data_IF_520128270557
#
_entry.id   IF_520128270557
#
_cell.length_a   1.000
_cell.length_b   1.000
_cell.length_c   1.000
_cell.angle_alpha   90.00
_cell.angle_beta   90.00
_cell.angle_gamma   90.00
#
_symmetry.space_group_name_H-M   'P 1'
#
loop_
_entity.id
_entity.type
_entity.pdbx_description
1 polymer ?
#
# COMPACT_ATOMS: atom_id res chain seq x y z
N UNK A 1 -2.46 -20.95 27.11
CA UNK A 1 -1.53 -20.78 25.78
C UNK A 1 -1.38 -19.38 25.25
N UNK A 2 0.01 -19.25 24.96
CA UNK A 2 0.68 -17.95 24.63
C UNK A 2 0.19 -17.91 23.50
N UNK A 3 0.00 -16.81 22.78
CA UNK A 3 -0.26 -16.13 21.28
C UNK A 3 0.88 -16.45 20.53
N UNK A 4 1.28 -17.32 19.25
CA UNK A 4 2.58 -17.11 18.84
C UNK A 4 2.42 -16.07 17.80
N UNK A 5 1.57 -15.93 17.31
CA UNK A 5 1.26 -14.50 16.59
C UNK A 5 1.17 -13.21 16.71
N UNK A 6 0.33 -13.30 18.21
CA UNK A 6 0.48 -12.05 19.05
C UNK A 6 0.92 -11.93 20.14
N UNK A 7 1.41 -10.76 20.48
CA UNK A 7 2.36 -10.56 21.60
C UNK A 7 1.38 -9.50 22.49
N UNK A 8 1.07 -9.42 23.94
CA UNK A 8 -0.05 -8.68 24.53
C UNK A 8 -1.43 -8.64 24.53
N UNK A 9 -2.25 -10.00 23.76
CA UNK A 9 -3.37 -9.47 23.46
C UNK A 9 -4.30 -10.33 24.31
N UNK A 10 -5.06 -10.42 24.59
CA UNK A 10 -6.23 -11.35 25.11
C UNK A 10 -6.78 -11.98 23.75
N UNK A 11 -6.98 -11.84 22.56
CA UNK A 11 -6.95 -12.73 21.37
C UNK A 11 -6.90 -13.91 21.44
N UNK A 12 -7.09 -14.99 21.59
CA UNK A 12 -7.07 -16.62 21.29
C UNK A 12 -6.45 -16.70 20.12
N UNK A 13 -5.62 -17.59 19.67
CA UNK A 13 -5.07 -18.06 18.68
C UNK A 13 -5.47 -18.31 17.75
N UNK A 14 -6.90 -19.24 18.33
CA UNK A 14 -7.52 -20.04 17.31
C UNK A 14 -8.53 -18.74 16.67
N UNK A 15 -8.94 -17.78 17.06
CA UNK A 15 -9.67 -16.63 16.72
C UNK A 15 -8.76 -15.80 16.09
N UNK A 16 -7.69 -15.59 16.62
CA UNK A 16 -6.26 -14.36 15.55
C UNK A 16 -6.48 -15.55 13.86
N UNK A 17 -6.32 -16.60 13.92
CA UNK A 17 -6.33 -17.35 12.85
C UNK A 17 -7.25 -17.51 11.88
N UNK A 18 -8.40 -17.68 12.63
CA UNK A 18 -10.03 -16.95 12.04
C UNK A 18 -10.07 -15.71 11.32
N UNK A 19 -9.26 -14.54 11.92
CA UNK A 19 -9.21 -13.31 11.07
C UNK A 19 -8.52 -13.45 10.69
N UNK A 20 -7.20 -13.99 10.35
CA UNK A 20 -6.17 -13.94 9.37
C UNK A 20 -6.81 -14.62 8.25
N UNK A 21 -7.53 -15.66 8.69
CA UNK A 21 -7.97 -16.29 7.11
C UNK A 21 -8.90 -15.64 6.63
N UNK A 22 -9.92 -14.97 7.39
CA UNK A 22 -10.86 -13.97 6.42
C UNK A 22 -10.17 -12.58 5.82
N UNK A 23 -9.16 -12.71 6.57
CA UNK A 23 -8.53 -11.37 5.55
C UNK A 23 -7.54 -11.98 4.37
N UNK A 24 -7.44 -12.62 4.78
CA UNK A 24 -6.74 -13.36 3.28
C UNK A 24 -7.59 -13.87 2.45
N UNK A 25 -8.53 -14.24 2.24
CA UNK A 25 -10.04 -14.11 1.37
C UNK A 25 -10.41 -12.66 1.18
N UNK A 26 -9.49 -11.54 1.24
CA UNK A 26 -9.60 -10.78 1.28
C UNK A 26 -11.39 -9.74 1.77
N UNK A 27 -11.49 -10.09 2.56
CA UNK A 27 -12.71 -9.47 3.35
C UNK A 27 -12.56 -8.15 3.77
N UNK A 28 -13.01 -7.40 4.13
CA UNK A 28 -13.25 -5.89 4.92
C UNK A 28 -13.53 -6.48 6.49
N UNK A 29 -13.09 -5.43 7.32
CA UNK A 29 -13.28 -5.27 8.18
C UNK A 29 -14.42 -5.13 8.99
N UNK A 30 -15.76 -5.27 8.43
CA UNK A 30 -16.89 -5.32 8.35
C UNK A 30 -17.31 -6.55 8.36
N UNK A 31 -16.89 -6.68 7.44
CA UNK A 31 -17.09 -8.68 7.30
C UNK A 31 -16.98 -9.52 8.02
N UNK A 32 -15.61 -9.15 8.14
CA UNK A 32 -14.40 -10.12 9.19
C UNK A 32 -15.33 -10.04 10.49
N UNK A 33 -15.59 -9.11 11.02
CA UNK A 33 -16.15 -8.37 12.31
C UNK A 33 -17.79 -9.81 12.74
N UNK A 34 -18.36 -9.25 11.32
CA UNK A 34 -20.09 -10.20 11.43
C UNK A 34 -19.54 -11.35 11.53
N UNK A 35 -18.60 -11.96 10.68
CA UNK A 35 -18.14 -13.76 10.64
C UNK A 35 -17.56 -14.15 12.35
N UNK A 36 -16.57 -13.41 12.73
CA UNK A 36 -15.82 -13.49 13.58
C UNK A 36 -16.26 -12.85 15.25
N UNK A 37 -17.16 -12.66 15.26
CA UNK A 37 -18.15 -12.18 16.43
C UNK A 37 -16.54 -11.02 16.86
N UNK A 38 -16.12 -10.52 16.39
CA UNK A 38 -15.08 -9.83 17.25
C UNK A 38 -15.42 -8.59 16.29
N UNK A 39 -15.52 -7.36 17.37
CA UNK A 39 -15.80 -5.67 17.71
C UNK A 39 -14.83 -5.38 16.15
N UNK A 40 -15.80 -4.40 15.32
CA UNK A 40 -15.04 -4.22 14.49
C UNK A 40 -13.74 -3.03 14.69
N UNK A 41 -13.56 -2.50 15.28
CA UNK A 41 -12.74 -1.94 15.98
C UNK A 41 -11.64 -2.95 16.03
N UNK A 42 -11.91 -3.83 17.25
CA UNK A 42 -10.54 -4.64 17.54
C UNK A 42 -10.14 -5.27 16.08
N UNK A 43 -10.49 -5.79 15.18
CA UNK A 43 -10.60 -5.99 13.94
C UNK A 43 -10.07 -5.26 12.97
N UNK A 44 -10.32 -3.61 12.72
CA UNK A 44 -9.56 -2.82 12.08
C UNK A 44 -8.07 -2.59 12.62
N UNK A 45 -7.55 -3.08 14.41
CA UNK A 45 -6.64 -2.42 14.79
C UNK A 45 -5.64 -3.80 14.34
N UNK A 46 -6.37 -5.10 14.34
CA UNK A 46 -5.55 -6.40 13.68
C UNK A 46 -5.40 -6.07 11.92
N UNK A 47 -6.10 -6.09 11.73
CA UNK A 47 -6.03 -5.97 9.74
C UNK A 47 -4.48 -4.38 9.54
N UNK A 48 -4.67 -3.26 10.22
CA UNK A 48 -3.94 -2.42 10.23
C UNK A 48 -2.20 -3.12 10.50
N UNK A 49 -2.05 -3.69 11.84
CA UNK A 49 -0.92 -4.30 12.18
C UNK A 49 -0.51 -5.49 10.79
N UNK A 50 -1.41 -6.74 10.53
CA UNK A 50 -1.08 -7.21 9.48
C UNK A 50 -0.20 -6.58 8.42
N UNK A 51 -1.12 -5.65 7.92
CA UNK A 51 -0.61 -4.31 6.58
C UNK A 51 0.87 -3.32 7.08
N UNK A 52 0.87 -3.64 8.44
CA UNK A 52 2.39 -3.28 8.66
C UNK A 52 3.54 -3.86 8.67
N UNK A 53 3.36 -5.82 9.03
CA UNK A 53 4.04 -6.50 8.35
C UNK A 53 4.39 -6.54 7.36
N UNK A 54 3.30 -6.72 6.43
CA UNK A 54 3.08 -6.97 5.14
C UNK A 54 3.54 -6.02 4.46
N UNK A 55 3.73 -4.69 4.79
CA UNK A 55 4.85 -3.40 4.28
C UNK A 55 6.09 -3.64 4.78
N UNK A 56 6.73 -4.01 6.18
CA UNK A 56 7.75 -4.34 6.26
C UNK A 56 8.49 -5.28 5.32
N UNK A 57 7.81 -6.48 5.41
CA UNK A 57 8.01 -7.99 4.78
C UNK A 57 8.63 -7.24 2.84
N UNK A 58 7.99 -6.49 2.22
CA UNK A 58 7.97 -5.63 1.21
C UNK A 58 9.10 -5.19 0.95
N UNK A 59 9.12 -4.17 1.91
CA UNK A 59 10.37 -3.36 2.24
C UNK A 59 11.69 -4.43 2.30
N UNK A 60 11.54 -5.39 2.53
CA UNK A 60 12.86 -5.66 3.10
C UNK A 60 13.60 -7.15 1.60
N UNK A 61 12.46 -6.75 0.76
CA UNK A 61 12.70 -7.38 -0.71
C UNK A 61 13.15 -6.37 -1.54
N UNK A 62 13.38 -5.03 -0.79
CA UNK A 62 13.37 -3.98 -1.81
C UNK A 62 15.25 -4.17 -2.60
N UNK A 63 15.44 -4.39 -3.79
CA UNK A 63 16.95 -4.46 -4.24
C UNK A 63 17.98 -3.45 -3.67
N UNK A 64 19.08 -4.04 -3.58
CA UNK A 64 20.17 -2.80 -2.63
C UNK A 64 20.21 -1.76 -2.92
N UNK A 65 20.09 -1.58 -3.98
CA UNK A 65 20.01 0.09 -4.66
C UNK A 65 18.78 1.15 -3.95
N UNK A 66 18.07 0.27 -3.68
CA UNK A 66 16.74 0.92 -2.82
C UNK A 66 16.82 0.92 -1.24
N UNK A 67 17.84 0.21 -0.64
CA UNK A 67 17.86 -0.24 0.73
C UNK A 67 18.74 1.31 1.17
N UNK A 68 18.26 1.93 1.85
CA UNK A 68 18.67 3.54 2.80
C UNK A 68 17.76 4.25 1.92
N UNK A 69 17.13 4.85 1.34
CA UNK A 69 15.80 5.90 1.09
C UNK A 69 14.72 5.81 1.84
N UNK A 70 14.02 7.07 2.87
CA UNK A 70 12.98 7.28 3.59
C UNK A 70 11.83 6.89 2.94
N UNK A 71 11.26 5.97 2.14
CA UNK A 71 10.01 6.21 1.70
C UNK A 71 8.92 7.47 3.01
N UNK A 72 8.76 8.36 2.53
CA UNK A 72 8.20 9.53 3.47
C UNK A 72 6.94 8.81 3.46
N UNK A 73 6.67 7.97 4.88
CA UNK A 73 5.73 7.93 5.61
C UNK A 73 5.83 9.58 5.77
N UNK A 74 5.01 10.29 5.67
CA UNK A 74 4.77 11.26 5.80
C UNK A 74 4.26 11.72 7.46
N UNK A 75 5.47 11.74 8.32
CA UNK A 75 5.65 12.12 9.53
C UNK A 75 4.24 13.07 10.25
N UNK A 76 3.64 13.39 8.95
CA UNK A 76 2.63 14.36 9.42
C UNK A 76 1.35 13.24 10.05
N UNK A 77 1.69 11.75 10.18
CA UNK A 77 0.56 10.98 10.84
C UNK A 77 0.93 10.95 12.60
N UNK A 78 1.82 11.39 13.05
CA UNK A 78 1.55 11.45 14.42
C UNK A 78 0.47 12.59 15.29
N UNK A 79 -0.21 12.23 15.97
CA UNK A 79 -1.14 12.79 17.01
C UNK A 79 -1.62 13.81 16.80
N UNK A 80 -3.26 14.03 16.75
CA UNK A 80 -3.57 15.26 17.32
C UNK A 80 -3.46 15.18 18.77
N UNK A 81 -2.89 16.05 19.73
CA UNK A 81 -2.35 16.76 20.75
C UNK A 81 -3.48 17.54 20.52
N UNK A 82 -4.45 17.87 21.94
CA UNK A 82 -5.62 18.67 22.35
C UNK A 82 -4.47 20.27 22.59
N UNK A 83 -4.62 20.90 21.39
CA UNK A 83 -4.72 22.16 21.76
C UNK A 83 -5.76 23.50 20.93
N UNK A 84 -6.84 23.33 21.66
CA UNK A 84 -7.92 24.15 21.50
C UNK A 84 -7.04 25.94 21.17
N UNK A 85 -7.20 25.94 20.15
CA UNK A 85 -6.90 27.47 19.65
C UNK A 85 -7.99 27.69 18.64
N UNK A 86 -9.18 28.54 18.51
CA UNK A 86 -10.13 28.95 17.25
C UNK A 86 -9.27 29.85 16.36
N UNK A 87 -9.05 29.41 15.68
CA UNK A 87 -9.20 30.43 13.91
C UNK A 87 -10.16 29.48 12.99
N UNK A 88 -11.14 30.55 12.85
CA UNK A 88 -12.06 30.00 11.22
C UNK A 88 -11.25 30.50 10.53
N UNK A 89 -10.90 29.61 9.43
CA UNK A 89 -10.84 30.77 7.96
C UNK A 89 -11.09 29.29 6.88
N UNK A 90 -11.67 29.19 5.90
CA UNK A 90 -11.65 28.36 4.76
C UNK A 90 -10.67 28.13 4.17
N UNK A 91 -9.85 27.18 3.80
CA UNK A 91 -8.79 26.80 2.93
C UNK A 91 -9.73 25.44 2.45
N UNK A 92 -9.52 25.68 0.96
CA UNK A 92 -9.78 24.49 0.40
C UNK A 92 -8.92 23.81 0.28
N UNK A 93 -9.11 22.53 1.51
CA UNK A 93 -8.34 21.71 1.37
C UNK A 93 -7.98 21.07 -0.13
N UNK A 94 -6.90 21.19 -0.79
CA UNK A 94 -6.61 21.11 -2.36
C UNK A 94 -6.12 19.41 -1.99
N UNK A 95 -6.93 18.42 -2.15
CA UNK A 95 -6.56 17.29 -1.89
C UNK A 95 -5.60 16.79 -3.12
N UNK A 96 -4.36 16.96 -2.97
CA UNK A 96 -3.36 16.32 -3.54
C UNK A 96 -3.68 15.04 -4.05
N UNK A 97 -3.63 14.39 -5.30
CA UNK A 97 -3.90 12.69 -5.56
C UNK A 97 -3.25 11.42 -4.82
N UNK A 98 -3.56 10.50 -4.60
CA UNK A 98 -2.20 9.69 -3.88
C UNK A 98 -1.89 9.01 -5.54
N UNK A 99 -0.55 9.60 -5.88
CA UNK A 99 0.10 8.69 -6.88
C UNK A 99 0.83 8.17 -6.00
N UNK A 100 1.18 6.60 -7.39
CA UNK A 100 2.26 5.51 -6.77
C UNK A 100 2.59 5.23 -8.63
N UNK A 101 4.45 4.73 -7.99
CA UNK A 101 5.05 4.32 -9.21
C UNK A 101 4.94 2.85 -9.20
N UNK A 102 4.67 2.13 -10.36
CA UNK A 102 5.34 0.84 -10.69
C UNK A 102 6.20 0.31 -11.25
N UNK A 103 7.04 -0.58 -10.55
CA UNK A 103 8.24 -1.09 -11.33
C UNK A 103 8.39 -2.51 -10.60
N UNK A 104 9.36 -3.31 -11.55
CA UNK A 104 9.33 -4.69 -11.61
C UNK A 104 11.46 -4.65 -10.97
N UNK A 105 11.49 -5.57 -10.12
CA UNK A 105 12.62 -6.54 -10.11
C UNK A 105 12.84 -7.13 -9.17
N UNK A 106 13.68 -8.44 -9.52
CA UNK A 106 14.51 -9.72 -9.25
C UNK A 106 12.71 -10.39 -9.25
N UNK A 107 12.38 -10.03 -10.50
CA UNK A 107 10.86 -11.23 -10.94
C UNK A 107 9.77 -10.43 -10.03
N UNK A 108 9.97 -9.68 -9.25
CA UNK A 108 9.12 -9.23 -8.25
C UNK A 108 8.25 -8.09 -8.46
N UNK A 109 6.47 -7.81 -8.39
CA UNK A 109 6.45 -6.40 -8.84
C UNK A 109 6.50 -5.17 -7.33
N UNK A 110 6.89 -4.09 -7.55
CA UNK A 110 7.02 -3.57 -6.39
C UNK A 110 6.38 -2.59 -6.69
N UNK A 111 5.65 -1.33 -5.45
CA UNK A 111 4.74 0.06 -5.70
C UNK A 111 5.63 0.96 -4.79
N UNK A 112 5.69 2.23 -5.22
CA UNK A 112 6.13 3.36 -4.64
C UNK A 112 5.53 4.82 -4.51
N UNK A 113 4.99 5.37 -3.48
CA UNK A 113 4.15 6.31 -3.31
C UNK A 113 4.92 7.49 -3.78
N UNK A 114 4.59 8.31 -4.82
CA UNK A 114 5.69 9.43 -5.02
C UNK A 114 4.86 10.62 -4.78
N UNK A 115 5.06 11.18 -3.42
CA UNK A 115 5.23 13.12 -3.26
C UNK A 115 5.14 13.57 -3.76
N UNK A 116 4.56 14.30 -4.18
CA UNK A 116 4.86 15.55 -4.51
C UNK A 116 4.60 15.28 -6.07
N UNK A 117 4.26 14.42 -6.66
CA UNK A 117 3.89 14.48 -8.64
C UNK A 117 2.37 14.63 -8.52
N UNK A 118 2.54 16.05 -9.56
CA UNK A 118 1.11 16.59 -10.15
C UNK A 118 0.46 15.83 -11.26
N UNK A 119 -0.85 16.03 -11.91
CA UNK A 119 -0.94 15.38 -13.07
C UNK A 119 -0.47 15.89 -13.94
N UNK A 120 -0.34 17.34 -14.11
CA UNK A 120 0.12 18.03 -14.96
C UNK A 120 1.86 16.95 -15.41
N UNK A 121 2.67 16.83 -14.47
CA UNK A 121 3.83 16.26 -14.30
C UNK A 121 3.76 14.88 -14.78
N UNK A 122 2.59 13.95 -14.70
CA UNK A 122 2.71 12.62 -14.96
C UNK A 122 2.24 12.92 -16.57
N UNK A 123 1.22 13.63 -17.13
CA UNK A 123 0.84 14.14 -18.46
C UNK A 123 2.44 14.27 -19.55
N UNK A 124 3.06 15.46 -18.83
CA UNK A 124 4.28 15.32 -19.45
C UNK A 124 5.21 14.16 -19.97
N UNK A 125 5.59 13.68 -19.06
CA UNK A 125 6.32 12.47 -18.66
C UNK A 125 5.68 11.12 -19.48
N UNK A 126 4.05 10.88 -20.04
CA UNK A 126 3.31 10.85 -20.57
C UNK A 126 3.52 11.16 -22.49
N UNK A 127 3.49 12.01 -22.39
CA UNK A 127 3.68 12.84 -23.72
C UNK A 127 5.05 13.21 -24.42
N UNK A 128 6.12 13.30 -23.43
CA UNK A 128 6.95 13.77 -24.05
C UNK A 128 8.51 12.67 -23.62
N UNK A 129 8.46 12.18 -25.24
CA UNK A 129 9.92 11.93 -25.33
C UNK A 129 11.04 12.92 -25.14
N UNK A 130 11.65 12.85 -24.04
CA UNK A 130 12.12 13.80 -23.76
C UNK A 130 12.68 15.66 -23.55
N UNK A 131 11.51 15.86 -22.95
CA UNK A 131 11.70 17.43 -23.49
C UNK A 131 10.43 17.87 -22.31
N UNK A 132 10.98 18.70 -21.24
CA UNK A 132 10.66 19.66 -20.20
C UNK A 132 11.98 19.31 -19.45
N UNK A 133 12.91 20.69 -19.79
CA UNK A 133 14.25 20.87 -18.57
C UNK A 133 13.75 21.54 -17.38
N UNK A 134 12.68 21.69 -16.93
CA UNK A 134 12.45 21.98 -16.12
C UNK A 134 11.91 21.52 -14.57
N UNK A 135 12.27 19.90 -14.34
CA UNK A 135 12.28 19.22 -13.39
C UNK A 135 13.08 17.89 -13.44
N UNK A 136 14.33 18.11 -13.38
CA UNK A 136 15.60 16.72 -13.65
C UNK A 136 14.94 15.92 -12.38
N UNK A 137 15.16 16.51 -11.12
CA UNK A 137 14.81 16.02 -9.88
C UNK A 137 13.51 14.33 -10.30
N UNK A 138 12.34 14.93 -10.93
CA UNK A 138 11.56 14.27 -10.86
C UNK A 138 11.15 13.33 -12.24
N UNK A 139 11.60 14.00 -13.05
CA UNK A 139 11.57 13.07 -14.00
C UNK A 139 12.76 12.08 -14.12
N UNK A 140 13.80 12.23 -13.26
CA UNK A 140 14.67 10.72 -12.78
C UNK A 140 14.29 9.81 -11.57
N UNK A 141 13.50 10.81 -11.15
CA UNK A 141 12.66 9.20 -10.10
C UNK A 141 11.73 8.88 -10.73
N UNK A 142 11.25 9.54 -11.81
CA UNK A 142 9.96 8.41 -12.70
C UNK A 142 10.61 7.73 -13.69
N UNK A 143 11.63 7.92 -14.22
CA UNK A 143 12.77 6.81 -14.96
C UNK A 143 12.35 5.69 -14.42
N UNK A 144 12.58 5.55 -13.28
CA UNK A 144 12.48 3.94 -12.42
C UNK A 144 11.14 3.18 -12.80
N UNK A 145 10.33 4.38 -13.40
CA UNK A 145 8.62 3.51 -12.85
C UNK A 145 8.25 3.15 -14.56
N UNK A 146 8.08 1.75 -15.01
CA UNK A 146 7.42 1.22 -15.91
C UNK A 146 5.70 1.86 -16.17
N UNK A 147 5.80 1.83 -15.16
CA UNK A 147 3.99 2.94 -14.82
C UNK A 147 3.81 3.92 -13.88
N UNK A 148 2.80 4.34 -13.87
CA UNK A 148 2.27 5.55 -12.76
C UNK A 148 1.22 5.39 -12.56
N UNK A 149 0.27 5.00 -11.39
CA UNK A 149 -0.80 5.48 -11.60
C UNK A 149 -1.36 6.45 -10.17
N UNK A 150 -2.63 7.14 -10.57
CA UNK A 150 -3.34 8.01 -9.71
C UNK A 150 -4.57 7.33 -9.27
N UNK A 151 -4.28 7.38 -7.88
CA UNK A 151 -5.78 7.01 -7.15
C UNK A 151 -6.62 7.81 -7.32
N UNK A 152 -6.62 8.77 -7.13
CA UNK A 152 -7.96 9.54 -7.76
C UNK A 152 -8.93 9.74 -8.50
N UNK A 153 -7.84 9.90 -9.59
CA UNK A 153 -8.90 9.46 -11.32
C UNK A 153 -8.80 7.83 -11.57
N UNK A 154 -8.45 7.29 -10.50
CA UNK A 154 -7.92 5.54 -10.75
C UNK A 154 -7.60 5.42 -12.79
N UNK A 155 -6.52 5.56 -12.61
CA UNK A 155 -6.22 5.55 -13.75
C UNK A 155 -4.42 5.34 -14.24
N UNK A 156 -4.05 4.52 -14.69
CA UNK A 156 -2.55 4.21 -15.00
C UNK A 156 -2.52 5.12 -16.50
N UNK A 157 -1.02 4.61 -16.00
CA UNK A 157 -0.14 5.67 -17.23
C UNK A 157 0.87 5.09 -17.21
N UNK A 158 1.21 4.61 -18.94
CA UNK A 158 2.44 3.96 -19.32
C UNK A 158 3.51 5.04 -19.79
N UNK A 159 4.90 4.60 -18.98
CA UNK A 159 6.25 5.27 -18.98
C UNK A 159 6.94 4.83 -20.44
N UNK A 160 6.45 5.51 -21.39
CA UNK A 160 7.32 5.03 -22.35
C UNK A 160 8.54 4.49 -22.22
N UNK A 161 9.55 3.15 -22.26
CA UNK A 161 10.44 2.76 -21.70
C UNK A 161 11.13 1.69 -22.51
N UNK A 162 11.69 1.72 -23.61
CA UNK A 162 12.35 0.82 -24.97
C UNK A 162 12.73 0.34 -24.29
N UNK A 163 12.01 -1.24 -24.50
CA UNK A 163 12.08 -2.58 -23.73
C UNK A 163 11.17 -3.87 -22.56
N UNK A 164 10.19 -2.99 -22.67
CA UNK A 164 8.84 -3.47 -21.55
C UNK A 164 7.71 -4.24 -22.35
N UNK A 165 7.51 -4.40 -23.49
CA UNK A 165 6.31 -4.77 -24.11
C UNK A 165 5.91 -6.16 -23.80
N UNK A 166 6.10 -7.30 -23.41
CA UNK A 166 6.10 -8.58 -22.68
C UNK A 166 5.62 -8.17 -21.18
N UNK A 167 5.48 -7.14 -20.81
CA UNK A 167 5.10 -6.49 -19.02
C UNK A 167 3.91 -5.41 -19.02
N UNK A 168 3.28 -5.75 -19.73
CA UNK A 168 1.93 -4.99 -19.75
C UNK A 168 0.76 -5.50 -19.29
N UNK A 169 0.63 -6.90 -19.59
CA UNK A 169 -0.75 -7.95 -19.44
C UNK A 169 -0.43 -8.30 -17.89
N UNK A 170 0.93 -7.90 -17.20
CA UNK A 170 1.10 -8.10 -15.85
C UNK A 170 0.84 -6.99 -14.77
N UNK A 171 1.21 -5.45 -15.58
CA UNK A 171 1.24 -4.76 -15.08
C UNK A 171 -0.95 -4.26 -14.52
N UNK A 172 -1.44 -4.40 -15.88
CA UNK A 172 -2.63 -4.43 -16.03
C UNK A 172 -3.63 -5.44 -15.19
N UNK A 173 -2.96 -5.98 -15.22
CA UNK A 173 -3.21 -7.58 -13.98
C UNK A 173 -3.38 -7.21 -12.88
N UNK A 174 -2.02 -6.37 -12.14
CA UNK A 174 -1.93 -5.80 -10.41
C UNK A 174 -3.05 -4.87 -11.05
N UNK A 175 -2.98 -3.91 -11.64
CA UNK A 175 -3.77 -2.66 -11.34
C UNK A 175 -5.30 -2.97 -11.60
N UNK A 176 -5.75 -4.34 -12.22
CA UNK A 176 -7.38 -4.50 -11.82
C UNK A 176 -7.18 -5.23 -10.54
N UNK A 177 -6.37 -5.85 -10.04
CA UNK A 177 -6.68 -6.41 -8.64
C UNK A 177 -6.70 -5.53 -7.75
N UNK A 178 -5.79 -4.11 -8.15
CA UNK A 178 -6.02 -2.77 -6.76
C UNK A 178 -6.71 -2.37 -7.06
N UNK A 179 -7.53 -1.78 -8.02
CA UNK A 179 -8.86 -1.27 -8.85
C UNK A 179 -9.88 -2.00 -7.73
N UNK A 180 -10.13 -3.38 -8.14
CA UNK A 180 -11.01 -4.28 -7.27
C UNK A 180 -11.01 -4.40 -6.00
N UNK A 181 -9.85 -4.51 -5.30
CA UNK A 181 -9.82 -4.26 -3.67
C UNK A 181 -9.72 -2.89 -3.39
N UNK A 182 -9.24 -2.39 -3.66
CA UNK A 182 -9.65 -0.53 -3.47
C UNK A 182 -10.70 -0.73 -3.32
N UNK A 183 -11.67 -0.68 -4.47
CA UNK A 183 -13.09 -0.37 -4.27
C UNK A 183 -13.99 -0.70 -3.15
N UNK A 184 -13.88 -1.97 -2.16
CA UNK A 184 -14.67 -1.96 -1.25
C UNK A 184 -14.43 -1.45 -0.43
N UNK A 185 -13.45 -0.18 0.06
CA UNK A 185 -13.14 0.36 0.78
C UNK A 185 -14.07 1.53 1.08
N UNK A 186 -14.70 2.12 -0.04
CA UNK A 186 -15.91 3.31 -0.41
C UNK A 186 -14.75 4.63 -0.09
N UNK A 187 -13.26 4.64 -0.41
CA UNK A 187 -12.44 5.66 -0.03
C UNK A 187 -11.31 5.07 0.95
N UNK A 188 -10.21 5.83 0.77
CA UNK A 188 -8.82 5.36 1.81
C UNK A 188 -8.80 6.62 2.48
N UNK A 189 -8.44 6.29 4.13
CA UNK A 189 -7.61 7.02 4.18
C UNK A 189 -6.43 7.19 4.14
N UNK A 190 -5.96 8.33 3.85
CA UNK A 190 -4.57 8.73 3.46
C UNK A 190 -3.33 8.73 4.67
N UNK A 191 -3.50 8.42 5.32
CA UNK A 191 -3.02 7.61 6.42
C UNK A 191 -2.30 6.57 6.64
N UNK A 192 -3.34 5.06 6.18
CA UNK A 192 -3.62 4.14 5.86
C UNK A 192 -3.66 3.29 4.29
N UNK A 193 -3.67 4.38 3.19
CA UNK A 193 -2.89 4.29 2.07
C UNK A 193 -1.72 3.54 1.54
N UNK A 194 -0.84 4.01 2.47
CA UNK A 194 0.28 2.83 1.61
C UNK A 194 0.33 1.59 2.64
N UNK A 195 -0.51 1.17 3.48
CA UNK A 195 -0.36 0.17 3.91
C UNK A 195 -1.35 -0.93 2.72
N UNK A 196 -2.73 0.19 2.09
CA UNK A 196 -3.22 -0.55 1.87
C UNK A 196 -2.32 -1.49 0.12
N UNK A 197 -1.94 -0.35 -0.33
CA UNK A 197 -0.84 -0.71 -1.70
C UNK A 197 -0.16 -1.28 -1.64
N UNK A 198 0.78 -1.52 -0.30
CA UNK A 198 1.34 -2.73 -0.32
C UNK A 198 0.91 -3.94 0.39
N UNK A 199 -0.10 -4.26 0.27
CA UNK A 199 -1.05 -5.03 0.58
C UNK A 199 -0.97 -5.84 -1.23
N UNK A 200 -1.85 -4.48 -1.68
CA UNK A 200 -1.69 -4.99 -2.89
C UNK A 200 -0.65 -5.79 -3.71
N UNK A 201 0.62 -4.96 -3.29
CA UNK A 201 1.62 -5.77 -3.81
C UNK A 201 1.93 -7.27 -3.36
N UNK A 202 1.78 -7.23 -1.90
CA UNK A 202 2.13 -8.85 -1.62
C UNK A 202 1.16 -9.48 -2.04
N UNK A 203 -0.08 -9.41 -2.18
CA UNK A 203 -1.11 -10.47 -2.90
C UNK A 203 -0.34 -10.51 -4.24
N UNK A 204 -0.75 -9.71 -5.00
CA UNK A 204 0.11 -9.97 -6.46
C UNK A 204 1.21 -10.61 -6.64
N UNK A 205 2.07 -10.72 -5.60
CA UNK A 205 3.34 -11.44 -5.87
C UNK A 205 2.96 -12.75 -5.28
N UNK A 206 2.33 -12.74 -4.67
CA UNK A 206 2.21 -14.77 -4.14
C UNK A 206 0.64 -14.96 -4.51
N UNK A 207 0.13 -14.77 -5.59
CA UNK A 207 -1.01 -14.72 -6.20
C UNK A 207 -1.08 -16.29 -6.89
N UNK A 208 -0.10 -17.30 -6.88
CA UNK A 208 0.05 -18.42 -7.26
C UNK A 208 -0.21 -19.24 -5.57
N UNK A 209 -0.01 -18.17 -4.68
CA UNK A 209 0.25 -19.52 -3.33
C UNK A 209 -1.16 -19.26 -2.54
N UNK A 210 -1.08 -20.03 -1.55
CA UNK A 210 -1.38 -19.57 0.02
C UNK A 210 -1.57 -18.54 0.62
N UNK A 211 -2.39 -17.86 0.52
CA UNK A 211 -1.80 -16.05 0.86
C UNK A 211 -2.38 -16.15 2.55
N UNK A 212 -2.87 -17.33 2.84
CA UNK A 212 -2.99 -17.81 4.37
C UNK A 212 -1.81 -18.27 5.05
N UNK A 213 -1.54 -19.08 4.01
CA UNK A 213 -0.04 -20.11 4.78
C UNK A 213 0.93 -19.26 4.74
N UNK A 214 1.09 -18.33 3.83
CA UNK A 214 2.29 -17.32 3.39
C UNK A 214 2.35 -16.24 4.44
N UNK A 215 0.75 -15.77 5.10
CA UNK A 215 0.87 -14.46 5.95
C UNK A 215 0.70 -15.51 7.80
N UNK A 216 0.93 -16.91 7.38
CA UNK A 216 1.14 -17.32 8.77
C UNK A 216 2.81 -17.43 8.97
N UNK A 217 3.33 -17.90 8.28
CA UNK A 217 4.84 -17.67 8.06
C UNK A 217 5.52 -16.34 8.08
N UNK A 218 4.60 -15.74 7.66
CA UNK A 218 5.10 -14.74 8.20
C UNK A 218 5.32 -13.58 9.42
N UNK A 219 4.10 -13.95 9.63
CA UNK A 219 3.76 -13.43 11.40
C UNK A 219 4.39 -14.45 12.41
N UNK A 220 4.61 -16.11 12.51
CA UNK A 220 5.66 -16.84 12.94
C UNK A 220 7.08 -16.22 12.97
N UNK A 221 7.54 -15.82 12.00
CA UNK A 221 8.96 -14.90 12.32
C UNK A 221 8.49 -14.14 12.61
N UNK A 222 7.73 -13.22 12.63
CA UNK A 222 7.40 -11.68 12.71
C UNK A 222 6.30 -11.27 13.34
N UNK A 223 5.87 -11.81 15.19
CA UNK A 223 4.70 -11.70 15.50
C UNK A 223 4.55 -10.04 15.94
N UNK A 224 3.06 -9.88 15.51
CA UNK A 224 2.10 -8.82 16.00
C UNK A 224 2.32 -7.87 17.18
N UNK A 225 2.90 -7.15 17.68
CA UNK A 225 2.93 -6.28 19.02
C UNK A 225 2.03 -5.27 18.99
N UNK A 226 1.03 -5.50 19.76
CA UNK A 226 -0.85 -4.71 20.17
C UNK A 226 0.52 -3.73 21.28
N UNK A 227 1.28 -3.30 21.46
CA UNK A 227 1.73 -2.17 22.03
C UNK A 227 1.65 -0.66 21.69
#
# INVERSE_FOLDING_TARGET
MKNKYLKGAHLSERKFKEILRLFAEDLTATQIASISGVSRVTVNSYLKKIRQQIARHCESLLPADYKGRPQVIDQTVHHPQDTSVSVKTDVSRNIKPVVFGIYRSSNRLHTEILPDVSRSMIHSAVRSSRSILETQNVAEKMRRFSNVADLGQYRLYNLENEGTIARADDIDAFWGLTKHRLAKFKGLNRSTVYLHLKECEFRYNNRNEDIYETLLELLQSQPLSLS
#
